data_IF_360788772835
#
_entry.id   IF_360788772835
#
_cell.length_a   1.000
_cell.length_b   1.000
_cell.length_c   1.000
_cell.angle_alpha   90.00
_cell.angle_beta   90.00
_cell.angle_gamma   90.00
#
_symmetry.space_group_name_H-M   'P 1'
#
loop_
_entity.id
_entity.type
_entity.pdbx_description
1 polymer ?
#
# COMPACT_ATOMS: atom_id res chain seq x y z
N UNK A 1 3.25 11.03 -17.21
CA UNK A 1 2.03 10.13 -16.98
C UNK A 1 2.55 9.41 -15.99
N UNK A 2 2.14 9.37 -14.66
CA UNK A 2 3.06 8.18 -13.67
C UNK A 2 1.80 7.52 -13.31
N UNK A 3 1.63 6.33 -14.37
CA UNK A 3 0.95 5.66 -14.08
C UNK A 3 1.03 4.05 -12.97
N UNK A 4 -0.22 4.11 -11.90
CA UNK A 4 -0.12 3.01 -10.96
C UNK A 4 0.17 1.60 -12.21
N UNK A 5 0.48 0.45 -11.53
CA UNK A 5 0.58 -0.66 -12.27
C UNK A 5 -0.77 -0.81 -11.98
N UNK A 6 -1.23 -1.78 -13.21
CA UNK A 6 -2.18 -2.40 -12.71
C UNK A 6 -2.39 -3.69 -11.95
N UNK A 7 -3.00 -3.34 -10.89
CA UNK A 7 -2.65 -4.68 -9.86
C UNK A 7 -4.11 -5.48 -10.06
N UNK A 8 -3.95 -6.91 -10.36
CA UNK A 8 -5.50 -7.87 -10.86
C UNK A 8 -5.29 -8.70 -9.89
N UNK A 9 -6.06 -9.29 -9.41
CA UNK A 9 -6.13 -10.58 -8.54
C UNK A 9 -5.73 -9.86 -6.95
N UNK A 10 -4.98 -10.52 -6.21
CA UNK A 10 -4.78 -10.12 -4.35
C UNK A 10 -3.91 -9.21 -4.62
N UNK A 11 -3.65 -7.64 -4.49
CA UNK A 11 -2.89 -6.64 -4.24
C UNK A 11 -1.52 -7.13 -3.55
N UNK A 12 -1.79 -7.63 -2.37
CA UNK A 12 -1.13 -8.12 -1.15
C UNK A 12 -0.07 -8.73 -1.84
N UNK A 13 -0.13 -9.90 -2.42
CA UNK A 13 1.04 -11.10 -3.29
C UNK A 13 1.69 -9.58 -4.25
N UNK A 14 0.82 -9.10 -4.93
CA UNK A 14 1.60 -8.12 -5.98
C UNK A 14 2.79 -7.42 -5.32
N UNK A 15 2.39 -6.58 -4.25
CA UNK A 15 3.08 -5.53 -3.28
C UNK A 15 4.39 -6.21 -2.48
N UNK A 16 3.89 -7.45 -1.78
CA UNK A 16 5.36 -8.47 -1.19
C UNK A 16 6.50 -8.16 -2.03
N UNK A 17 5.87 -8.80 -3.55
CA UNK A 17 7.21 -9.10 -4.08
C UNK A 17 7.82 -8.15 -4.87
N UNK A 18 7.42 -6.76 -4.28
CA UNK A 18 8.65 -5.60 -4.99
C UNK A 18 9.11 -4.63 -4.08
N UNK A 19 10.73 -4.81 -3.92
CA UNK A 19 11.41 -3.41 -3.35
C UNK A 19 10.60 -2.40 -3.37
N UNK A 20 11.03 -1.45 -2.33
CA UNK A 20 10.54 0.32 -2.39
C UNK A 20 11.02 0.63 -3.92
N UNK A 21 12.35 0.45 -4.16
CA UNK A 21 12.67 1.07 -5.52
C UNK A 21 12.11 0.53 -6.70
N UNK A 22 11.37 -0.46 -6.94
CA UNK A 22 10.92 -0.91 -8.19
C UNK A 22 9.29 -0.86 -8.55
N UNK A 23 8.86 0.64 -7.51
CA UNK A 23 7.69 1.31 -7.57
C UNK A 23 8.40 2.58 -7.69
N UNK A 24 7.13 3.02 -8.63
CA UNK A 24 7.27 4.24 -9.00
C UNK A 24 6.84 5.28 -8.21
N UNK A 25 7.19 7.25 -8.31
CA UNK A 25 7.12 7.45 -7.54
C UNK A 25 5.72 8.15 -7.10
N UNK A 26 4.61 7.53 -7.92
CA UNK A 26 3.43 7.27 -7.71
C UNK A 26 2.91 6.49 -6.86
N UNK A 27 3.07 5.14 -6.95
CA UNK A 27 3.46 4.29 -6.07
C UNK A 27 3.79 4.11 -4.17
N UNK A 28 4.94 4.94 -4.59
CA UNK A 28 5.56 5.28 -3.26
C UNK A 28 5.24 6.71 -2.33
N UNK A 29 4.23 7.87 -3.48
CA UNK A 29 3.37 8.22 -2.52
C UNK A 29 1.99 7.91 -2.17
N UNK A 30 1.40 7.04 -3.06
CA UNK A 30 0.30 6.29 -2.74
C UNK A 30 0.37 6.01 -0.88
N UNK A 31 1.92 4.68 -1.26
CA UNK A 31 2.11 4.02 -0.09
C UNK A 31 2.64 5.09 1.22
N UNK A 32 3.23 6.19 0.80
CA UNK A 32 3.23 7.31 1.86
C UNK A 32 2.29 7.77 2.05
N UNK A 33 1.17 7.85 2.14
CA UNK A 33 -0.47 8.23 2.16
C UNK A 33 -0.41 7.20 3.55
N UNK A 34 -0.20 5.99 3.52
CA UNK A 34 -0.25 5.08 4.48
C UNK A 34 0.23 5.01 5.72
N UNK A 35 1.48 5.64 5.62
CA UNK A 35 2.54 5.44 6.13
C UNK A 35 3.63 5.36 6.17
N UNK A 36 3.75 4.13 5.17
CA UNK A 36 4.76 3.48 4.40
C UNK A 36 6.38 4.38 4.11
N UNK A 37 7.35 4.12 4.48
CA UNK A 37 8.39 4.98 3.70
C UNK A 37 9.61 3.38 3.49
N UNK A 38 10.46 3.88 2.32
CA UNK A 38 11.75 2.64 2.02
C UNK A 38 11.93 2.20 3.20
N UNK A 39 11.88 2.86 4.07
CA UNK A 39 12.91 2.05 5.62
C UNK A 39 11.62 1.13 6.03
N UNK A 40 10.16 1.02 6.44
CA UNK A 40 9.01 0.22 7.08
C UNK A 40 9.26 -0.33 5.80
N UNK A 41 9.02 -0.29 4.68
CA UNK A 41 8.94 -1.55 3.33
C UNK A 41 10.24 -2.53 3.61
N UNK A 42 11.16 -1.99 3.55
CA UNK A 42 12.67 -2.88 3.40
C UNK A 42 12.82 -3.65 4.75
N UNK A 43 11.87 -3.41 5.84
CA UNK A 43 11.75 -3.93 7.40
C UNK A 43 12.64 -3.37 7.80
N UNK A 44 13.57 -2.34 7.85
CA UNK A 44 14.45 -1.62 8.61
C UNK A 44 14.22 -0.70 9.94
N UNK A 45 12.76 -0.29 9.74
CA UNK A 45 12.05 0.37 11.12
C UNK A 45 10.17 -0.67 11.13
N UNK A 46 10.04 -0.36 12.17
CA UNK A 46 8.44 -0.88 12.47
C UNK A 46 7.62 -0.03 11.17
N UNK A 47 6.56 -1.35 10.66
CA UNK A 47 5.63 -1.26 10.24
C UNK A 47 4.33 0.41 10.46
N UNK A 48 4.34 1.27 9.45
CA UNK A 48 3.08 2.34 9.67
C UNK A 48 1.93 1.45 10.64
N UNK A 49 1.13 2.41 11.33
CA UNK A 49 -0.33 1.73 11.90
C UNK A 49 -1.54 1.37 11.31
N UNK A 50 -1.41 1.70 9.60
CA UNK A 50 -1.87 1.21 8.39
C UNK A 50 -2.24 -0.47 8.57
N UNK A 51 -0.78 -0.99 8.57
CA UNK A 51 -0.62 -2.42 8.73
C UNK A 51 -1.00 -3.54 9.43
N UNK A 52 -2.00 -2.55 11.06
CA UNK A 52 -2.67 -3.22 11.63
C UNK A 52 -3.82 -2.56 11.67
N UNK A 53 -4.56 -1.63 10.77
CA UNK A 53 -5.51 -0.98 10.76
C UNK A 53 -6.57 -2.06 9.99
N UNK A 54 -7.75 -2.24 10.39
CA UNK A 54 -9.24 -2.78 9.84
C UNK A 54 -9.56 -1.83 8.51
N UNK A 55 -9.60 -1.85 7.75
CA UNK A 55 -9.98 -0.80 6.30
C UNK A 55 -11.05 -0.24 6.76
N UNK A 56 -12.36 -0.27 7.55
CA UNK A 56 -13.01 0.72 7.93
C UNK A 56 -12.44 1.70 9.33
N UNK A 57 -11.22 1.11 9.97
CA UNK A 57 -10.52 2.10 10.73
C UNK A 57 -9.25 3.41 10.07
N UNK A 58 -9.47 3.09 9.24
CA UNK A 58 -8.72 3.46 8.18
C UNK A 58 -9.15 4.93 7.38
N UNK A 59 -8.53 6.25 7.54
CA UNK A 59 -9.07 7.51 7.32
C UNK A 59 -9.45 7.54 6.05
N UNK A 60 -10.00 8.57 5.55
CA UNK A 60 -10.68 8.45 4.14
C UNK A 60 -9.27 8.75 3.10
N UNK A 61 -8.09 9.02 3.71
CA UNK A 61 -7.09 9.64 2.72
C UNK A 61 -6.54 8.02 2.65
N UNK A 62 -6.15 7.37 3.55
CA UNK A 62 -5.53 5.80 3.80
C UNK A 62 -6.42 4.92 2.77
N UNK A 63 -7.75 5.15 2.92
CA UNK A 63 -8.70 4.15 1.67
C UNK A 63 -8.20 4.53 0.40
N UNK A 64 -8.48 5.99 0.31
CA UNK A 64 -8.67 6.42 -1.46
C UNK A 64 -6.97 6.10 -1.66
N UNK A 65 -6.30 5.56 -0.92
CA UNK A 65 -4.83 5.66 -1.73
C UNK A 65 -4.38 3.88 -1.68
N UNK A 66 -5.24 3.31 -0.79
CA UNK A 66 -5.35 1.97 -0.96
C UNK A 66 -6.13 1.62 -2.22
N UNK A 67 -6.97 2.15 -2.18
CA UNK A 67 -8.45 2.09 -3.73
C UNK A 67 -7.06 2.14 -5.18
N UNK A 68 -6.31 3.28 -5.08
CA UNK A 68 -5.43 3.89 -5.85
C UNK A 68 -4.55 2.25 -6.12
N UNK A 69 -3.92 1.67 -5.21
CA UNK A 69 -3.56 0.80 -5.05
C UNK A 69 -3.72 -0.99 -5.28
N UNK A 70 -5.12 -0.38 -5.62
CA UNK A 70 -5.89 -2.17 -6.34
C UNK A 70 -6.63 -2.68 -5.29
N UNK A 71 -6.56 -2.12 -3.74
CA UNK A 71 -7.06 -2.95 -2.77
C UNK A 71 -8.55 -2.39 -2.51
N UNK A 72 -9.12 -3.63 -1.98
CA UNK A 72 -10.82 -3.73 -1.78
C UNK A 72 -10.52 -4.16 -0.42
N UNK A 73 -11.93 -3.16 0.46
CA UNK A 73 -12.26 -3.57 1.76
C UNK A 73 -12.02 -5.47 1.95
N UNK A 74 -12.23 -6.08 1.26
CA UNK A 74 -12.15 -7.75 1.49
C UNK A 74 -10.89 -8.15 1.22
N UNK A 75 -9.99 -7.38 0.23
CA UNK A 75 -8.91 -7.35 -0.05
C UNK A 75 -7.33 -6.68 1.45
N UNK A 76 -7.89 -6.21 1.69
CA UNK A 76 -7.56 -5.78 2.84
C UNK A 76 -7.67 -6.05 4.18
N UNK A 77 -8.79 -6.25 4.37
CA UNK A 77 -8.99 -7.55 6.05
C UNK A 77 -8.99 -8.85 5.67
N UNK A 78 -8.59 -8.94 4.18
CA UNK A 78 -8.10 -10.80 4.19
C UNK A 78 -6.46 -11.06 4.06
N UNK A 79 -5.80 -9.75 3.92
CA UNK A 79 -4.26 -9.81 4.09
C UNK A 79 -3.70 -10.69 5.40
#
# INVERSE_FOLDING_TARGET
MTSIRQVKGNPGAVWDDLSWTDMSSAEQALWGSLGWDEASWEEDTDPPASDDQYWEDLSSKERQAAEQLGYTQGSWDDE
#
